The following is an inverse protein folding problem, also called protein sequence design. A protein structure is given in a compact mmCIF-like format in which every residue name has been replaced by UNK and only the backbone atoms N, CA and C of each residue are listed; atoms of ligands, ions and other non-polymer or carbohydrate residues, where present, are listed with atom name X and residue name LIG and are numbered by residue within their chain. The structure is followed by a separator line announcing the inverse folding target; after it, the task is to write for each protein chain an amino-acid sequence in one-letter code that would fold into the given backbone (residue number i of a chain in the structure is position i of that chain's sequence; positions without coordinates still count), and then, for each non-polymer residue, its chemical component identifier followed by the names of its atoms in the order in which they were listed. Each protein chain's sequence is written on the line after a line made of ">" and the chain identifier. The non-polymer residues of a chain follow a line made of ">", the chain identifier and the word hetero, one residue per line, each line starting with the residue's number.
data_IF_747076420916
#
_entry.id   IF_747076420916
#
_cell.length_a   1.000
_cell.length_b   1.000
_cell.length_c   1.000
_cell.angle_alpha   90.00
_cell.angle_beta   90.00
_cell.angle_gamma   90.00
#
_symmetry.space_group_name_H-M   'P 1'
#
loop_
_entity.id
_entity.type
_entity.pdbx_description
1 polymer ?
#
# COMPACT_ATOMS: atom_id res chain seq x y z
N UNK A 1 7.93 1.41 11.62
CA UNK A 1 7.17 2.71 11.50
C UNK A 1 7.15 3.52 10.32
N UNK A 2 6.74 3.11 9.04
CA UNK A 2 7.61 4.34 7.37
C UNK A 2 8.34 3.68 7.42
N UNK A 3 9.54 3.05 8.13
CA UNK A 3 11.08 2.93 7.43
C UNK A 3 10.84 1.42 7.20
N UNK A 4 9.80 0.59 6.90
CA UNK A 4 9.49 -0.54 6.74
C UNK A 4 8.38 -1.14 5.45
N UNK A 5 7.77 0.66 4.66
CA UNK A 5 6.40 0.49 3.69
C UNK A 5 7.05 1.74 2.73
N UNK A 6 8.50 1.27 2.04
CA UNK A 6 8.81 2.31 1.20
C UNK A 6 7.83 2.26 -0.16
N UNK A 7 6.91 1.70 -0.41
CA UNK A 7 6.17 1.71 -1.50
C UNK A 7 4.92 2.48 -1.27
N UNK A 8 4.62 2.14 0.22
CA UNK A 8 3.18 3.57 0.17
C UNK A 8 3.94 4.63 0.71
N UNK A 9 5.14 4.62 0.73
CA UNK A 9 5.95 6.33 1.11
C UNK A 9 5.67 6.90 -0.32
N UNK A 10 6.28 6.07 -0.91
CA UNK A 10 6.30 6.67 -2.47
C UNK A 10 5.03 6.67 -3.03
N UNK A 11 4.13 6.34 -2.72
CA UNK A 11 2.71 6.46 -3.64
C UNK A 11 2.04 7.50 -2.58
N UNK A 12 2.49 7.93 -1.16
CA UNK A 12 1.83 8.80 -0.83
C UNK A 12 2.51 10.27 -0.91
N UNK A 13 3.98 10.29 -1.30
CA UNK A 13 4.09 11.60 -1.92
C UNK A 13 3.99 12.13 -2.93
N UNK A 14 3.37 11.36 -3.82
CA UNK A 14 2.06 12.01 -4.78
C UNK A 14 0.65 12.65 -4.81
N UNK A 15 0.60 11.76 -3.80
CA UNK A 15 -0.93 11.97 -3.09
C UNK A 15 -1.37 13.25 -1.78
N UNK A 16 0.11 14.38 -1.54
CA UNK A 16 -0.24 15.38 -0.54
C UNK A 16 -0.23 14.68 0.49
N UNK A 17 0.93 13.53 0.98
CA UNK A 17 1.60 13.71 1.99
C UNK A 17 1.14 13.49 3.76
N UNK A 18 0.06 12.76 4.02
CA UNK A 18 -0.20 12.59 5.30
C UNK A 18 -0.19 10.92 5.62
N UNK A 19 0.52 10.07 5.34
CA UNK A 19 0.75 9.10 6.22
C UNK A 19 -0.49 8.53 7.46
N UNK A 20 0.16 9.44 8.32
CA UNK A 20 0.00 9.56 9.97
C UNK A 20 -1.81 9.88 9.92
N UNK A 21 -2.39 10.20 8.61
CA UNK A 21 -3.74 10.77 8.58
C UNK A 21 -4.80 9.49 8.06
N UNK A 22 -4.33 8.87 7.45
CA UNK A 22 -5.00 7.32 6.68
C UNK A 22 -5.76 6.25 7.28
N UNK A 23 -6.84 6.27 7.27
CA UNK A 23 -7.32 5.09 8.33
C UNK A 23 -6.71 3.88 6.74
N UNK A 24 -6.61 2.51 8.05
CA UNK A 24 -6.27 1.55 7.01
C UNK A 24 -7.09 0.81 5.89
N UNK A 25 -8.53 0.93 6.08
CA UNK A 25 -9.11 1.26 4.65
C UNK A 25 -8.57 2.52 3.82
N UNK A 26 -8.17 3.73 3.74
CA UNK A 26 -7.98 4.46 2.91
C UNK A 26 -6.57 4.30 2.16
N UNK A 27 -5.56 3.72 3.46
CA UNK A 27 -4.39 2.62 2.80
C UNK A 27 -4.96 1.57 2.03
N UNK A 28 -5.48 0.69 1.84
CA UNK A 28 -5.84 -0.07 1.12
C UNK A 28 -6.24 0.32 -0.26
N UNK A 29 -7.27 1.13 -0.42
CA UNK A 29 -7.79 2.05 -1.36
C UNK A 29 -7.08 2.23 -2.12
N UNK A 30 -5.60 2.84 -1.72
CA UNK A 30 -4.31 3.27 -2.31
C UNK A 30 -3.42 2.49 -2.79
N UNK A 31 -3.33 1.40 -2.16
CA UNK A 31 -2.49 0.05 -3.12
C UNK A 31 -3.51 -0.47 -3.99
N UNK A 32 -4.77 -0.83 -3.74
CA UNK A 32 -5.28 -0.99 -4.73
C UNK A 32 -5.65 -0.03 -6.49
N UNK A 33 -6.06 0.91 -5.85
CA UNK A 33 -5.88 1.99 -7.08
C UNK A 33 -4.73 1.94 -8.13
N UNK A 34 -3.10 2.04 -7.29
CA UNK A 34 -1.77 2.27 -7.47
C UNK A 34 -0.65 1.30 -7.70
N UNK A 35 -1.62 -0.32 -7.43
CA UNK A 35 -0.46 -1.42 -7.04
C UNK A 35 0.01 -1.90 -8.73
N UNK A 36 -0.89 -1.67 -9.86
CA UNK A 36 -0.10 -1.66 -11.16
C UNK A 36 1.04 -0.82 -11.51
N UNK A 37 1.35 0.09 -10.64
CA UNK A 37 2.60 0.72 -10.64
C UNK A 37 3.58 0.83 -10.15
N UNK A 38 3.83 -0.47 -9.38
CA UNK A 38 4.82 -1.16 -8.36
C UNK A 38 6.06 -1.14 -9.18
N UNK A 39 6.17 -1.00 -10.98
CA UNK A 39 7.07 -1.43 -11.32
C UNK A 39 7.56 -0.31 -11.36
N UNK A 40 6.96 1.00 -11.71
CA UNK A 40 7.64 1.90 -11.82
C UNK A 40 8.13 3.16 -11.03
N UNK A 41 7.82 2.79 -9.73
CA UNK A 41 8.43 3.17 -8.66
C UNK A 41 9.13 2.21 -7.45
N UNK A 42 9.80 2.87 -6.61
CA UNK A 42 10.52 2.42 -5.50
C UNK A 42 9.75 0.61 -5.54
N UNK A 43 10.09 -0.52 -5.67
CA UNK A 43 9.41 -1.88 -5.17
C UNK A 43 9.74 -1.82 -3.87
N UNK A 44 8.26 -2.98 -3.77
CA UNK A 44 8.04 -3.20 -2.47
C UNK A 44 8.70 -4.12 -1.94
N UNK A 45 8.89 -4.02 -0.67
CA UNK A 45 9.73 -4.73 0.54
C UNK A 45 9.27 -6.20 0.55
N UNK A 46 9.77 -6.98 1.19
CA UNK A 46 9.06 -8.37 1.12
C UNK A 46 8.25 -8.19 2.30
N UNK A 47 8.06 -7.01 3.25
CA UNK A 47 6.84 -7.28 4.67
C UNK A 47 5.71 -6.11 3.69
N UNK A 48 5.79 -5.68 3.04
CA UNK A 48 4.81 -4.72 2.11
C UNK A 48 3.49 -5.89 2.03
N UNK A 49 3.57 -6.82 0.93
CA UNK A 49 2.61 -7.76 0.25
C UNK A 49 1.98 -8.40 1.68
N UNK A 50 2.47 -8.69 2.73
CA UNK A 50 2.09 -9.20 3.89
C UNK A 50 0.95 -8.55 4.00
N UNK A 51 1.40 -7.20 4.75
CA UNK A 51 0.70 -5.91 5.50
C UNK A 51 -0.90 -5.88 4.35
N UNK A 52 -0.31 -5.67 2.97
CA UNK A 52 -1.69 -5.43 2.20
C UNK A 52 -2.79 -6.11 2.40
N UNK A 53 -2.14 -7.89 2.33
CA UNK A 53 -2.71 -9.23 2.42
C UNK A 53 -3.34 -9.31 3.98
N UNK A 54 -3.09 -8.79 4.93
CA UNK A 54 -3.91 -8.34 6.36
C UNK A 54 -5.14 -7.76 6.16
N UNK A 55 -4.49 -6.72 5.36
CA UNK A 55 -5.57 -5.04 5.35
C UNK A 55 -6.92 -5.51 4.47
N UNK A 56 -6.04 -6.20 3.62
CA UNK A 56 -7.43 -7.14 2.48
C UNK A 56 -8.21 -8.23 3.30
N UNK A 57 -7.85 -9.10 4.25
CA UNK A 57 -8.37 -9.68 4.56
C UNK A 57 -8.97 -8.95 5.85
N UNK A 58 -8.92 -8.19 6.27
CA UNK A 58 -9.63 -7.14 7.29
C UNK A 58 -10.71 -6.62 6.74
N UNK A 59 -10.85 -6.07 5.51
CA UNK A 59 -11.84 -5.07 4.99
C UNK A 59 -12.46 -5.94 4.04
N UNK A 60 -12.40 -7.39 3.94
CA UNK A 60 -13.35 -8.52 2.84
C UNK A 60 -12.92 -7.68 1.73
N UNK A 61 -12.02 -7.39 1.16
CA UNK A 61 -11.56 -7.21 0.18
C UNK A 61 -10.45 -8.14 -0.63
N UNK A 62 -10.92 -7.98 -2.25
CA UNK A 62 -10.05 -9.07 -3.27
C UNK A 62 -8.60 -8.89 -2.90
N UNK A 63 -7.77 -10.14 -2.11
CA UNK A 63 -6.41 -9.40 -2.13
C UNK A 63 -5.47 -9.33 -3.08
N UNK A 64 -4.51 -8.96 -3.22
CA UNK A 64 -3.76 -8.15 -4.45
C UNK A 64 -3.00 -9.32 -4.74
N UNK A 65 -3.86 -10.44 -6.02
CA UNK A 65 -3.05 -11.60 -5.80
C UNK A 65 -2.11 -12.01 -7.28
N UNK A 66 -2.02 -11.29 -8.25
CA UNK A 66 -1.49 -11.37 -9.48
C UNK A 66 -0.83 -10.30 -10.09
N UNK A 67 0.14 -9.92 -9.20
CA UNK A 67 0.71 -8.69 -9.63
C UNK A 67 2.07 -8.33 -9.41
#
# INVERSE_FOLDING_TARGET
>A
MLTSLPFLRSLLWQISGAIAALTPEEMLNVYERVWRYRYTLEPPTSEEPNFIRELANQFHSVPIHDV
#
